data_IF_201467021931
#
_entry.id   IF_201467021931
#
_cell.length_a   1.000
_cell.length_b   1.000
_cell.length_c   1.000
_cell.angle_alpha   90.00
_cell.angle_beta   90.00
_cell.angle_gamma   90.00
#
_symmetry.space_group_name_H-M   'P 1'
#
loop_
_entity.id
_entity.type
_entity.pdbx_description
1 polymer ?
#
# COMPACT_ATOMS: atom_id res chain seq x y z
N UNK A 1 -8.11 -4.67 0.13
CA UNK A 1 -6.94 -5.78 0.17
C UNK A 1 -7.36 -6.32 1.72
N UNK A 2 -6.93 -7.88 1.37
CA UNK A 2 -6.88 -8.70 2.72
C UNK A 2 -5.49 -9.22 2.77
N UNK A 3 -4.80 -9.11 4.11
CA UNK A 3 -3.23 -10.02 4.06
C UNK A 3 -3.49 -10.99 4.92
N UNK A 4 -3.10 -11.94 4.78
CA UNK A 4 -3.19 -13.20 6.04
C UNK A 4 -1.86 -12.99 6.25
N UNK A 5 -1.92 -13.07 7.62
CA UNK A 5 -0.88 -13.05 8.20
C UNK A 5 0.03 -14.84 8.73
N UNK A 6 -0.92 -15.35 8.62
CA UNK A 6 -0.12 -17.11 8.95
C UNK A 6 0.13 -17.31 7.45
N UNK A 7 0.11 -16.66 6.19
CA UNK A 7 0.86 -16.97 5.16
C UNK A 7 1.46 -16.24 4.97
N UNK A 8 1.98 -15.56 5.30
CA UNK A 8 3.35 -14.24 5.49
C UNK A 8 4.20 -14.83 6.20
N UNK A 9 5.59 -14.70 5.15
CA UNK A 9 6.81 -15.78 5.90
C UNK A 9 7.64 -14.53 5.89
N UNK A 10 7.24 -12.70 5.73
CA UNK A 10 8.44 -11.97 6.21
C UNK A 10 9.53 -11.78 4.66
N UNK A 11 9.69 -11.99 3.72
CA UNK A 11 10.51 -12.36 3.15
C UNK A 11 10.78 -11.23 1.75
N UNK A 12 9.46 -10.16 2.49
CA UNK A 12 9.82 -8.54 1.97
C UNK A 12 10.17 -8.60 0.17
N UNK A 13 9.29 -9.30 -0.37
CA UNK A 13 9.38 -9.60 -2.14
C UNK A 13 8.29 -8.83 -2.34
N UNK A 14 7.30 -8.08 -1.32
CA UNK A 14 6.17 -7.21 -1.86
C UNK A 14 6.88 -5.98 -1.70
N UNK A 15 7.71 -5.72 -0.69
CA UNK A 15 8.40 -4.35 -0.74
C UNK A 15 9.40 -4.18 -1.55
N UNK A 16 10.66 -5.07 -2.06
CA UNK A 16 11.23 -4.75 -3.38
C UNK A 16 10.31 -4.31 -4.69
N UNK A 17 8.81 -5.29 -4.60
CA UNK A 17 8.67 -4.61 -6.29
C UNK A 17 7.47 -3.64 -5.61
N UNK A 18 7.12 -3.27 -4.96
CA UNK A 18 6.36 -1.67 -4.42
C UNK A 18 7.52 -0.76 -4.71
N UNK A 19 8.92 -1.19 -4.56
CA UNK A 19 10.03 0.02 -4.54
C UNK A 19 9.85 0.16 -6.00
N UNK A 20 9.95 -1.26 -6.97
CA UNK A 20 10.62 -0.55 -8.51
C UNK A 20 9.44 -0.42 -9.14
N UNK A 21 8.04 -1.23 -8.41
CA UNK A 21 6.88 -0.41 -9.48
C UNK A 21 6.52 0.75 -9.44
N UNK A 22 6.80 1.74 -8.11
CA UNK A 22 6.58 2.92 -7.87
C UNK A 22 7.59 4.09 -8.43
N UNK A 23 8.38 3.51 -8.64
CA UNK A 23 9.95 4.59 -8.74
C UNK A 23 10.52 4.72 -7.72
N UNK A 24 10.55 4.37 -6.52
CA UNK A 24 11.25 4.86 -5.18
C UNK A 24 12.46 4.52 -4.98
N UNK A 25 12.74 6.15 -4.83
CA UNK A 25 14.42 6.29 -4.37
C UNK A 25 15.04 4.90 -3.55
N UNK A 26 16.66 4.22 -3.50
CA UNK A 26 17.19 4.21 -2.74
C UNK A 26 18.12 4.91 -1.98
N UNK A 27 18.30 5.40 -0.35
CA UNK A 27 18.57 6.57 -0.46
C UNK A 27 19.88 6.20 0.20
N UNK A 28 20.17 4.85 0.91
CA UNK A 28 21.36 4.23 1.25
C UNK A 28 21.82 4.71 2.57
N UNK A 29 22.56 4.11 3.58
CA UNK A 29 23.11 4.10 4.93
C UNK A 29 22.86 5.05 4.96
N UNK A 30 23.29 6.06 5.04
CA UNK A 30 22.99 7.44 5.90
C UNK A 30 22.16 7.98 6.04
N UNK A 31 21.08 8.13 4.77
CA UNK A 31 19.85 8.94 4.76
C UNK A 31 19.20 7.92 5.78
N UNK A 32 18.89 6.57 5.42
CA UNK A 32 18.14 5.73 6.30
C UNK A 32 18.39 5.65 7.66
N UNK A 33 19.68 6.09 8.47
CA UNK A 33 20.21 6.40 9.68
C UNK A 33 19.43 7.20 10.63
N UNK A 34 19.25 8.15 8.94
CA UNK A 34 18.14 9.71 9.58
C UNK A 34 16.57 9.80 9.42
N UNK A 35 16.43 8.16 9.44
CA UNK A 35 14.75 8.32 8.86
C UNK A 35 14.20 9.27 7.93
N UNK A 36 15.45 9.25 6.86
CA UNK A 36 14.97 10.37 5.69
C UNK A 36 14.60 8.85 4.77
N UNK A 37 14.91 7.77 4.39
CA UNK A 37 13.70 6.79 3.66
C UNK A 37 12.65 6.85 3.42
N UNK A 38 12.11 6.49 2.53
CA UNK A 38 10.83 6.42 1.40
C UNK A 38 10.49 4.99 1.08
N UNK A 39 9.28 3.98 1.68
CA UNK A 39 9.12 3.21 2.17
C UNK A 39 7.33 3.28 2.24
N UNK A 40 6.89 2.59 0.85
CA UNK A 40 5.43 2.63 0.51
C UNK A 40 4.83 1.66 1.42
N UNK A 41 5.47 0.39 1.53
CA UNK A 41 5.14 -0.76 2.36
C UNK A 41 6.56 -1.03 3.53
N UNK A 42 6.43 -1.51 4.87
CA UNK A 42 7.63 -2.04 5.47
C UNK A 42 6.84 -3.57 5.96
N UNK A 43 7.44 -4.60 6.25
CA UNK A 43 7.96 -5.42 7.32
C UNK A 43 7.79 -5.27 8.45
N UNK A 44 6.95 -5.66 9.52
CA UNK A 44 7.25 -5.24 10.75
C UNK A 44 7.26 -6.49 11.14
N UNK A 45 8.09 -6.42 12.50
CA UNK A 45 8.16 -7.85 13.25
C UNK A 45 8.06 -7.45 14.51
N UNK A 46 6.77 -8.44 15.26
CA UNK A 46 6.23 -8.42 16.61
C UNK A 46 7.01 -9.76 17.21
N UNK A 47 7.87 -10.03 18.37
CA UNK A 47 8.19 -10.89 18.66
C UNK A 47 7.62 -11.21 20.11
N UNK A 48 7.01 -12.66 20.24
CA UNK A 48 6.41 -12.83 21.33
C UNK A 48 7.22 -14.22 21.85
N UNK A 49 7.17 -14.46 23.65
CA UNK A 49 7.91 -15.31 23.97
C UNK A 49 9.79 -15.07 24.55
N UNK A 50 10.07 -16.08 25.04
CA UNK A 50 11.64 -15.75 25.25
C UNK A 50 12.57 -16.44 24.45
N UNK A 51 13.76 -16.33 24.42
CA UNK A 51 14.51 -16.88 23.95
C UNK A 51 15.09 -18.30 24.18
N UNK A 52 15.22 -19.60 24.13
CA UNK A 52 15.16 -19.86 22.70
C UNK A 52 14.14 -20.04 21.59
N UNK A 53 12.66 -20.05 22.42
CA UNK A 53 11.47 -20.41 21.87
C UNK A 53 10.81 -18.95 21.45
N UNK A 54 11.55 -18.16 21.35
CA UNK A 54 10.83 -16.60 20.90
C UNK A 54 10.28 -16.70 19.22
N UNK A 55 9.01 -16.37 18.94
CA UNK A 55 8.31 -16.86 17.73
C UNK A 55 8.10 -14.95 17.52
N UNK A 56 7.72 -15.28 15.65
CA UNK A 56 7.76 -13.79 15.42
C UNK A 56 6.72 -13.54 14.53
N UNK A 57 5.32 -12.86 14.54
CA UNK A 57 4.97 -12.63 13.03
C UNK A 57 5.40 -11.16 12.83
N UNK A 58 4.86 -11.26 11.43
CA UNK A 58 5.36 -10.54 9.98
C UNK A 58 3.97 -10.06 9.76
N UNK A 59 3.91 -8.25 10.09
CA UNK A 59 3.01 -7.20 9.31
C UNK A 59 3.85 -6.75 8.38
N UNK A 60 2.97 -6.95 7.36
CA UNK A 60 2.72 -5.92 5.74
C UNK A 60 2.30 -5.04 6.12
N UNK A 61 2.95 -3.48 6.66
CA UNK A 61 2.86 -2.23 6.77
C UNK A 61 2.49 -1.26 5.73
N UNK A 62 0.86 -1.23 5.58
CA UNK A 62 0.93 0.20 4.47
C UNK A 62 -0.09 1.24 4.30
N UNK A 63 -0.15 2.23 3.63
CA UNK A 63 -1.46 3.20 4.00
C UNK A 63 -2.65 1.93 4.13
N UNK A 64 -3.19 2.63 4.93
CA UNK A 64 -4.25 1.50 4.98
C UNK A 64 -5.73 2.16 4.78
N UNK A 65 -5.70 3.32 3.55
CA UNK A 65 -6.85 4.41 2.66
C UNK A 65 -7.97 3.97 4.11
N UNK A 66 -7.81 4.78 4.81
CA UNK A 66 -8.68 5.27 5.26
C UNK A 66 -9.94 5.54 5.05
N UNK A 67 -11.50 5.05 5.34
CA UNK A 67 -12.18 6.01 5.00
C UNK A 67 -12.88 6.81 5.76
N UNK A 68 -12.13 6.92 7.05
CA UNK A 68 -12.13 7.98 7.88
C UNK A 68 -10.52 8.97 8.30
N UNK A 69 -9.93 9.26 7.45
CA UNK A 69 -8.61 9.71 7.02
C UNK A 69 -8.42 10.84 7.96
N UNK A 70 -7.56 10.34 9.28
CA UNK A 70 -7.40 12.12 9.95
C UNK A 70 -6.19 12.42 8.98
N UNK A 71 -5.28 12.02 8.23
CA UNK A 71 -4.05 12.65 7.08
C UNK A 71 -4.99 13.65 6.43
N UNK A 72 -6.52 13.43 5.79
CA UNK A 72 -6.99 14.58 5.19
C UNK A 72 -7.42 15.61 5.78
N UNK A 73 -8.18 15.65 6.97
CA UNK A 73 -8.42 16.96 7.95
C UNK A 73 -7.44 17.35 8.13
N UNK A 74 -6.06 17.01 8.02
CA UNK A 74 -4.70 17.46 8.51
C UNK A 74 -4.12 18.52 7.46
N UNK A 75 -4.71 18.09 6.47
CA UNK A 75 -3.85 18.92 5.15
C UNK A 75 -4.21 20.14 4.55
N UNK A 76 -3.56 21.42 4.86
CA UNK A 76 -4.25 23.20 4.55
C UNK A 76 -4.25 23.29 3.31
N UNK A 77 -3.76 22.20 2.70
CA UNK A 77 -4.30 22.67 0.88
C UNK A 77 -4.60 21.49 0.22
N UNK A 78 -5.39 20.44 1.18
CA UNK A 78 -6.16 19.49 0.32
C UNK A 78 -5.57 18.74 -1.11
N UNK A 79 -4.49 18.51 -0.24
CA UNK A 79 -3.86 17.69 -1.43
C UNK A 79 -3.75 16.18 -1.21
N UNK A 80 -4.35 15.94 -0.02
CA UNK A 80 -4.96 14.38 0.07
C UNK A 80 -6.54 14.46 0.42
N UNK A 81 -7.05 13.58 -0.42
CA UNK A 81 -8.53 13.37 0.00
C UNK A 81 -8.80 11.94 -0.82
N UNK A 82 -10.30 11.22 -0.78
CA UNK A 82 -10.87 10.05 -0.88
C UNK A 82 -11.29 10.63 -2.62
N UNK A 83 -10.51 9.57 -3.15
CA UNK A 83 -11.01 9.88 -4.09
C UNK A 83 -12.57 8.75 -4.82
N UNK A 84 -12.83 9.14 -6.14
CA UNK A 84 -14.31 7.88 -6.38
C UNK A 84 -14.05 6.44 -5.62
N UNK A 85 -13.24 6.09 -6.14
CA UNK A 85 -12.95 4.35 -6.03
C UNK A 85 -12.63 4.20 -4.24
N UNK A 86 -12.66 5.17 -3.52
CA UNK A 86 -12.53 5.27 -1.84
C UNK A 86 -11.13 5.09 -1.90
N UNK A 87 -10.61 5.44 -2.71
CA UNK A 87 -8.84 5.78 -2.49
C UNK A 87 -8.57 6.81 -1.57
N UNK A 88 -7.58 7.07 -0.58
CA UNK A 88 -7.14 8.03 -0.07
C UNK A 88 -5.55 8.62 -1.04
N UNK A 89 -6.35 9.81 -1.90
CA UNK A 89 -4.79 10.09 -2.82
C UNK A 89 -4.22 11.21 -1.95
N UNK A 90 -3.38 11.51 -2.74
CA UNK A 90 -1.95 12.16 -2.43
C UNK A 90 -1.68 12.52 -3.90
N UNK A 91 -1.98 13.96 -3.89
CA UNK A 91 -1.94 15.07 -4.93
C UNK A 91 -0.40 15.59 -4.57
N UNK A 92 0.67 15.26 -5.72
CA UNK A 92 2.05 15.71 -5.20
C UNK A 92 1.70 17.29 -5.86
N UNK A 93 1.34 17.94 -7.08
CA UNK A 93 1.38 19.02 -7.17
C UNK A 93 0.58 19.89 -6.40
N UNK A 94 -0.27 20.04 -5.31
CA UNK A 94 -0.79 20.60 -4.18
C UNK A 94 0.34 20.49 -2.50
N UNK A 95 1.07 19.44 -2.80
CA UNK A 95 1.46 19.71 -2.25
C UNK A 95 2.56 20.20 -1.39
N UNK A 96 2.66 20.96 -0.23
CA UNK A 96 3.58 21.93 -0.13
C UNK A 96 4.15 21.50 1.01
N UNK A 97 4.48 20.50 1.78
CA UNK A 97 5.42 19.59 2.44
C UNK A 97 5.04 20.17 4.10
N UNK A 98 4.57 20.40 4.56
CA UNK A 98 3.45 20.40 5.88
C UNK A 98 4.10 19.30 6.77
N UNK A 99 3.75 18.54 5.79
CA UNK A 99 4.15 17.40 6.92
C UNK A 99 3.38 16.75 7.82
N UNK A 100 2.15 17.87 8.13
CA UNK A 100 1.24 17.52 9.33
C UNK A 100 0.38 15.86 8.89
N UNK A 101 0.10 15.95 7.57
CA UNK A 101 -0.67 14.34 7.52
C UNK A 101 0.20 12.99 8.02
N UNK A 102 1.63 13.18 8.17
CA UNK A 102 2.65 12.41 8.57
C UNK A 102 2.33 12.00 10.06
N UNK A 103 2.35 13.14 10.97
CA UNK A 103 2.05 13.24 12.20
C UNK A 103 0.54 12.79 12.80
N UNK A 104 -0.38 12.90 12.03
CA UNK A 104 -2.16 12.82 12.05
C UNK A 104 -1.94 11.11 11.51
N UNK A 105 -0.85 10.82 11.13
CA UNK A 105 -0.87 9.05 10.24
C UNK A 105 -0.75 7.91 11.74
N UNK A 106 -1.20 7.20 11.91
CA UNK A 106 -1.40 6.19 13.19
C UNK A 106 -1.01 4.99 12.67
N UNK A 107 -0.69 5.04 11.72
CA UNK A 107 -0.12 4.00 10.71
C UNK A 107 1.41 4.72 10.45
N UNK A 108 1.72 5.58 10.53
CA UNK A 108 3.27 6.00 10.07
C UNK A 108 3.43 5.47 8.75
N UNK A 109 2.59 5.67 8.13
CA UNK A 109 2.82 5.20 6.19
C UNK A 109 2.65 6.80 5.40
N UNK A 110 2.69 7.57 5.66
CA UNK A 110 3.25 8.57 5.24
C UNK A 110 4.91 9.03 5.05
N UNK A 111 5.31 9.50 3.86
CA UNK A 111 7.13 9.65 4.06
C UNK A 111 6.88 10.88 3.15
N UNK A 112 8.00 11.90 4.34
CA UNK A 112 8.24 13.10 3.21
C UNK A 112 9.44 13.03 2.33
N UNK A 113 9.53 13.45 0.84
CA UNK A 113 10.66 13.41 0.11
C UNK A 113 11.77 14.68 0.13
N UNK A 114 12.52 14.39 0.86
CA UNK A 114 13.73 14.64 1.55
C UNK A 114 14.63 15.13 0.14
N UNK A 115 14.86 14.57 -1.20
CA UNK A 115 16.21 14.83 -1.62
C UNK A 115 14.99 15.31 -3.36
N UNK A 116 16.25 15.15 -4.36
CA UNK A 116 16.02 14.92 -5.90
C UNK A 116 16.37 13.97 -6.39
N UNK A 117 16.11 12.68 -6.42
CA UNK A 117 16.91 11.43 -6.70
C UNK A 117 17.57 11.29 -8.11
N UNK A 118 18.61 11.23 -8.57
CA UNK A 118 19.20 10.85 -9.75
C UNK A 118 19.62 9.53 -9.45
N UNK A 119 19.40 8.57 -10.80
CA UNK A 119 19.76 7.57 -11.43
C UNK A 119 20.80 7.11 -11.96
N UNK A 120 21.71 6.64 -11.70
CA UNK A 120 23.08 6.51 -12.58
C UNK A 120 22.81 5.77 -13.46
N UNK A 121 23.51 6.48 -14.45
CA UNK A 121 23.31 5.88 -16.04
C UNK A 121 23.97 4.04 -15.64
N UNK A 122 22.77 3.31 -16.36
CA UNK A 122 22.19 3.08 -17.11
C UNK A 122 20.87 2.50 -16.09
N UNK A 123 20.85 3.14 -14.92
CA UNK A 123 19.77 2.69 -13.99
C UNK A 123 18.58 3.60 -13.99
N UNK A 124 18.76 4.42 -14.95
CA UNK A 124 17.41 5.09 -15.06
C UNK A 124 16.59 4.67 -16.16
N UNK A 125 17.45 3.78 -16.78
CA UNK A 125 16.13 2.85 -17.67
C UNK A 125 15.50 1.47 -17.23
N UNK A 126 15.32 1.87 -15.63
CA UNK A 126 14.68 0.47 -14.98
C UNK A 126 13.22 1.11 -14.65
N UNK A 127 13.21 2.57 -14.70
CA UNK A 127 12.11 3.23 -14.15
C UNK A 127 10.93 3.20 -14.85
N UNK A 128 9.25 2.73 -14.07
CA UNK A 128 8.32 2.64 -14.60
C UNK A 128 8.20 3.92 -15.39
N UNK A 129 7.95 3.80 -16.20
CA UNK A 129 7.31 5.10 -17.07
C UNK A 129 5.68 5.51 -16.88
N UNK A 130 5.05 4.64 -16.50
CA UNK A 130 3.61 5.01 -16.08
C UNK A 130 3.58 6.02 -14.35
N UNK A 131 4.64 5.72 -13.92
CA UNK A 131 4.81 6.24 -12.33
C UNK A 131 5.51 7.33 -12.52
N UNK A 132 5.35 8.81 -12.01
CA UNK A 132 5.90 9.70 -12.27
C UNK A 132 6.99 9.57 -10.81
N UNK A 133 8.08 10.01 -11.23
CA UNK A 133 9.29 10.66 -10.28
C UNK A 133 8.79 11.83 -9.37
N UNK A 134 8.98 11.27 -7.92
CA UNK A 134 8.58 12.53 -7.04
C UNK A 134 10.18 13.16 -6.62
N UNK A 135 9.77 14.77 -6.84
CA UNK A 135 10.74 15.68 -6.25
C UNK A 135 10.83 15.56 -5.11
N UNK A 136 12.04 16.79 -4.52
CA UNK A 136 11.86 16.82 -3.02
C UNK A 136 10.53 17.62 -2.81
N UNK A 137 10.19 17.32 -1.17
CA UNK A 137 9.49 18.55 -1.03
C UNK A 137 7.49 18.00 -0.58
N UNK A 138 7.86 16.83 -1.34
CA UNK A 138 6.19 16.30 -1.43
C UNK A 138 6.31 15.51 0.03
N UNK A 139 4.78 14.92 0.18
CA UNK A 139 4.84 13.68 1.06
C UNK A 139 4.06 12.43 -0.20
N UNK A 140 5.00 12.00 0.09
CA UNK A 140 4.32 10.29 -0.35
C UNK A 140 4.01 9.44 0.08
N UNK A 141 3.18 8.05 -0.06
CA UNK A 141 2.31 6.77 0.32
C UNK A 141 1.74 6.27 -0.79
N UNK A 142 1.47 4.93 -0.16
CA UNK A 142 1.30 3.84 -1.14
C UNK A 142 0.11 4.25 -1.81
N UNK A 143 -0.13 3.77 -2.66
CA UNK A 143 -1.56 4.56 -3.70
C UNK A 143 -2.31 3.23 -4.72
N UNK A 144 -1.88 1.75 -3.88
CA UNK A 144 -2.41 0.93 -4.14
C UNK A 144 -2.29 0.53 -5.91
N UNK A 145 -1.10 0.98 -6.18
CA UNK A 145 -0.67 0.86 -7.59
C UNK A 145 -1.85 1.60 -8.41
N UNK A 146 -1.98 2.76 -8.18
CA UNK A 146 -2.89 3.41 -8.98
C UNK A 146 -2.78 3.32 -10.56
N UNK A 147 -2.28 3.46 -10.89
CA UNK A 147 -1.75 2.91 -12.41
C UNK A 147 -2.07 2.01 -13.15
N UNK A 148 -2.01 0.87 -11.90
CA UNK A 148 -2.41 -0.60 -12.56
C UNK A 148 -4.30 -0.23 -12.52
N UNK A 149 -5.04 0.18 -11.47
CA UNK A 149 -6.24 0.41 -11.43
C UNK A 149 -6.69 0.88 -12.58
N UNK A 150 -6.23 2.47 -13.14
CA UNK A 150 -6.22 3.03 -14.11
C UNK A 150 -6.19 2.22 -15.54
N UNK A 151 -5.35 1.53 -15.83
CA UNK A 151 -5.23 0.80 -16.25
C UNK A 151 -6.20 -0.24 -16.93
N UNK A 152 -6.28 -0.87 -16.06
CA UNK A 152 -7.93 -1.78 -16.21
C UNK A 152 -8.81 -1.42 -16.42
N UNK A 153 -9.41 0.11 -16.09
CA UNK A 153 -10.58 0.95 -15.85
C UNK A 153 -10.58 1.12 -17.28
N UNK A 154 -9.12 1.19 -17.96
CA UNK A 154 -9.45 1.71 -19.38
C UNK A 154 -9.56 0.65 -20.32
N UNK A 155 -8.94 -0.74 -20.41
CA UNK A 155 -9.55 -2.19 -20.52
C UNK A 155 -11.18 -1.89 -20.72
N UNK A 156 -11.11 -2.36 -19.41
CA UNK A 156 -12.93 -2.25 -19.54
C UNK A 156 -13.51 -1.55 -20.11
N UNK A 157 -13.38 -0.21 -20.04
CA UNK A 157 -14.12 0.83 -21.23
C UNK A 157 -13.87 0.60 -22.67
N UNK A 158 -12.52 0.00 -23.11
CA UNK A 158 -12.43 -0.46 -24.41
C UNK A 158 -12.86 -1.66 -24.93
N UNK A 159 -12.99 -2.80 -23.86
CA UNK A 159 -13.93 -3.95 -23.81
C UNK A 159 -15.14 -3.52 -24.03
N UNK A 160 -15.97 -2.74 -23.18
CA UNK A 160 -16.95 -2.52 -23.39
C UNK A 160 -17.96 -1.47 -24.68
N UNK A 161 -16.85 -0.38 -24.93
CA UNK A 161 -17.13 0.22 -26.01
C UNK A 161 -17.32 -0.68 -27.91
N UNK A 162 -16.57 -2.06 -27.54
CA UNK A 162 -16.01 -2.74 -28.82
C UNK A 162 -17.39 -4.26 -28.73
N UNK A 163 -18.40 -3.62 -27.06
CA UNK A 163 -19.68 -4.61 -26.38
C UNK A 163 -19.16 -6.05 -26.42
N UNK A 164 -18.13 -6.07 -26.00
CA UNK A 164 -17.46 -7.58 -25.66
C UNK A 164 -17.69 -7.75 -24.17
N UNK A 165 -18.48 -6.79 -22.81
CA UNK A 165 -18.67 -6.65 -22.22
C UNK A 165 -18.88 -5.49 -21.46
N UNK A 166 -19.29 -5.62 -20.04
CA UNK A 166 -18.91 -4.45 -18.92
C UNK A 166 -18.24 -3.27 -18.88
N UNK A 167 -18.53 -1.99 -18.63
CA UNK A 167 -17.23 -1.51 -18.10
C UNK A 167 -16.49 -1.11 -16.56
N UNK A 168 -17.51 -2.24 -16.05
CA UNK A 168 -16.89 -2.70 -15.02
C UNK A 168 -15.65 -3.75 -14.83
N UNK A 169 -14.77 -3.38 -13.67
CA UNK A 169 -13.13 -4.03 -13.77
C UNK A 169 -14.20 -5.41 -12.76
N UNK A 170 -13.35 -6.19 -13.84
CA UNK A 170 -13.65 -7.81 -12.93
C UNK A 170 -12.84 -8.24 -12.09
N UNK A 171 -12.87 -9.02 -10.78
CA UNK A 171 -11.56 -9.34 -9.75
C UNK A 171 -10.83 -10.33 -10.69
N UNK A 172 -9.83 -9.94 -9.60
CA UNK A 172 -8.53 -10.46 -10.76
C UNK A 172 -7.81 -9.36 -11.65
N UNK A 173 -8.47 -8.57 -12.14
CA UNK A 173 -8.00 -7.64 -13.14
C UNK A 173 -6.77 -6.92 -12.97
N UNK A 174 -7.25 -6.15 -11.34
CA UNK A 174 -6.16 -5.31 -10.79
C UNK A 174 -5.19 -6.06 -9.94
N UNK A 175 -3.74 -6.28 -9.79
CA UNK A 175 -3.20 -6.90 -9.24
C UNK A 175 -1.90 -5.42 -8.67
N UNK A 176 -2.18 -5.43 -7.22
CA UNK A 176 -0.80 -4.76 -6.73
C UNK A 176 0.44 -5.42 -6.90
N UNK A 177 1.66 -4.28 -7.44
CA UNK A 177 3.22 -5.14 -7.08
C UNK A 177 3.46 -5.72 -6.32
N UNK A 178 2.83 -5.80 -5.34
CA UNK A 178 3.06 -6.14 -3.78
C UNK A 178 2.20 -7.87 -3.69
N UNK A 179 0.90 -7.79 -4.26
CA UNK A 179 0.37 -8.85 -4.47
C UNK A 179 0.71 -9.92 -5.03
N UNK A 180 1.07 -9.43 -6.51
CA UNK A 180 1.64 -10.22 -7.59
C UNK A 180 2.95 -10.63 -7.34
N UNK A 181 4.18 -10.27 -6.65
CA UNK A 181 5.10 -10.22 -5.96
C UNK A 181 5.13 -11.73 -4.87
N UNK A 182 4.17 -11.57 -4.00
CA UNK A 182 4.13 -12.69 -2.77
C UNK A 182 4.19 -13.83 -3.84
N UNK A 183 5.23 -14.91 -2.75
CA UNK A 183 5.14 -16.26 -3.27
C UNK A 183 4.36 -16.75 -2.54
N UNK A 184 3.84 -17.03 -1.51
CA UNK A 184 2.87 -17.08 -0.22
C UNK A 184 1.80 -16.70 -0.56
N UNK A 185 1.18 -15.84 -1.67
CA UNK A 185 -0.08 -15.69 -1.88
C UNK A 185 -1.01 -14.87 -0.68
N UNK A 186 -0.58 -14.40 0.44
CA UNK A 186 -0.74 -13.30 1.54
C UNK A 186 -1.45 -12.39 1.45
N UNK A 187 -1.42 -11.63 -0.08
CA UNK A 187 -2.14 -10.47 -0.12
C UNK A 187 -2.97 -10.75 -1.51
N UNK A 188 -4.56 -10.35 -0.75
CA UNK A 188 -5.42 -10.39 -1.74
C UNK A 188 -6.12 -8.93 -2.23
N UNK A 189 -6.45 -8.68 -3.59
CA UNK A 189 -6.62 -7.28 -4.07
C UNK A 189 -7.99 -7.31 -4.31
N UNK A 190 -8.57 -6.29 -4.29
CA UNK A 190 -10.07 -6.24 -5.46
C UNK A 190 -11.12 -4.99 -4.51
N UNK A 191 -12.06 -5.11 -5.35
CA UNK A 191 -13.19 -4.96 -4.77
C UNK A 191 -14.34 -5.02 -3.66
N UNK A 192 -14.33 -4.50 -2.86
CA UNK A 192 -15.12 -4.46 -1.30
C UNK A 192 -16.81 -4.65 -1.63
N UNK A 193 -16.80 -3.31 -2.95
CA UNK A 193 -18.45 -3.40 -3.23
C UNK A 193 -18.67 -4.48 -4.00
N UNK A 194 -17.93 -5.56 -4.05
CA UNK A 194 -18.21 -6.97 -5.22
C UNK A 194 -18.04 -8.07 -4.10
N UNK A 195 -19.53 -8.20 -3.39
CA UNK A 195 -19.64 -9.87 -2.18
C UNK A 195 -19.20 -10.89 -2.91
N UNK A 196 -18.85 -11.22 -4.07
CA UNK A 196 -18.75 -12.23 -4.55
C UNK A 196 -17.36 -12.33 -5.12
N UNK A 197 -16.57 -11.15 -4.87
CA UNK A 197 -14.80 -11.11 -4.99
C UNK A 197 -13.95 -11.75 -3.82
N UNK A 198 -13.20 -12.08 -4.20
CA UNK A 198 -11.95 -12.92 -3.65
C UNK A 198 -11.66 -12.27 -2.55
N UNK A 199 -11.49 -10.38 -2.34
CA UNK A 199 -11.16 -9.66 -1.27
C UNK A 199 -12.00 -9.62 -0.44
N UNK A 200 -13.52 -9.63 -1.06
CA UNK A 200 -14.50 -9.59 0.20
C UNK A 200 -14.75 -10.37 0.97
N UNK A 201 -14.77 -12.17 0.05
CA UNK A 201 -14.94 -13.47 1.00
C UNK A 201 -13.82 -13.53 1.58
N UNK A 202 -11.99 -13.56 1.64
CA UNK A 202 -11.27 -12.96 2.30
C UNK A 202 -11.44 -12.23 3.58
N UNK A 203 -11.92 -10.98 3.27
CA UNK A 203 -12.43 -10.55 4.53
C UNK A 203 -13.48 -10.89 6.09
N UNK A 204 -14.73 -11.85 5.06
CA UNK A 204 -15.22 -12.64 6.33
C UNK A 204 -14.49 -13.60 7.05
N UNK A 205 -13.86 -14.36 6.83
CA UNK A 205 -12.87 -15.08 7.54
C UNK A 205 -12.85 -14.64 9.25
N UNK A 206 -12.97 -15.55 10.01
CA UNK A 206 -13.27 -15.72 11.30
C UNK A 206 -12.24 -14.81 12.30
N UNK A 207 -10.71 -15.04 11.23
CA UNK A 207 -9.60 -14.48 12.22
C UNK A 207 -9.14 -13.04 11.28
N UNK A 208 -10.08 -12.13 10.68
CA UNK A 208 -10.28 -10.81 10.86
C UNK A 208 -9.92 -10.19 11.46
N UNK A 209 -9.16 -8.88 11.34
CA UNK A 209 -9.40 -7.69 12.18
C UNK A 209 -8.70 -6.17 11.16
N UNK A 210 -8.87 -5.19 11.93
CA UNK A 210 -8.52 -4.15 11.56
C UNK A 210 -6.91 -3.37 12.29
N UNK A 211 -6.08 -3.25 11.77
CA UNK A 211 -4.97 -2.67 12.77
C UNK A 211 -5.48 -1.28 13.31
N UNK A 212 -5.60 -1.04 14.72
CA UNK A 212 -5.52 0.38 15.72
C UNK A 212 -7.48 0.42 15.26
N UNK A 213 -8.26 -0.25 15.14
CA UNK A 213 -9.41 -0.10 14.91
C UNK A 213 -10.29 0.44 15.72
N UNK A 214 -9.89 0.62 16.84
CA UNK A 214 -10.52 1.52 18.20
C UNK A 214 -10.38 2.99 17.87
N UNK A 215 -9.28 3.54 16.77
CA UNK A 215 -9.08 4.61 16.41
C UNK A 215 -10.33 5.09 15.36
N UNK A 216 -11.05 4.07 15.08
CA UNK A 216 -12.35 4.26 14.35
C UNK A 216 -11.59 5.05 13.05
N UNK A 217 -11.05 5.17 12.42
CA UNK A 217 -9.95 5.31 11.02
C UNK A 217 -10.99 4.82 9.88
N UNK A 218 -11.43 3.35 10.01
CA UNK A 218 -12.46 2.84 8.85
C UNK A 218 -10.85 2.23 8.48
N UNK A 219 -10.01 1.53 7.97
CA UNK A 219 -9.06 1.01 7.64
C UNK A 219 -9.84 0.15 6.13
N UNK A 220 -9.22 0.04 5.30
CA UNK A 220 -9.54 -0.33 4.22
C UNK A 220 -8.17 -1.15 3.89
N UNK A 221 -7.66 -1.74 4.88
CA UNK A 221 -6.63 -2.88 4.72
C UNK A 221 -7.46 -4.05 5.95
N UNK A 222 -7.62 -5.03 5.63
CA UNK A 222 -7.79 -5.96 6.48
C UNK A 222 -6.65 -7.18 6.74
N UNK A 223 -7.01 -7.72 7.64
CA UNK A 223 -5.62 -8.67 8.17
C UNK A 223 -6.43 -9.80 8.68
N UNK A 224 -5.50 -10.84 8.29
CA UNK A 224 -6.24 -11.88 9.05
C UNK A 224 -5.08 -12.70 10.31
N UNK A 225 -5.50 -13.00 11.24
CA UNK A 225 -4.52 -13.48 12.32
C UNK A 225 -3.69 -14.76 11.97
N UNK A 226 -2.62 -14.14 12.72
CA UNK A 226 -2.33 -15.57 12.23
C UNK A 226 -2.55 -16.90 13.52
N UNK A 227 -2.47 -18.29 12.93
CA UNK A 227 -2.98 -19.18 14.05
C UNK A 227 -1.83 -19.94 14.49
N UNK A 228 -1.90 -19.84 15.63
CA UNK A 228 -0.98 -20.89 16.80
C UNK A 228 -1.31 -21.90 17.03
N UNK A 229 -0.68 -23.34 17.20
CA UNK A 229 -0.67 -24.23 18.02
C UNK A 229 -0.11 -23.61 19.37
N UNK A 230 -0.91 -23.08 20.78
CA UNK A 230 -0.70 -23.33 21.59
C UNK A 230 -0.90 -25.28 22.26
N UNK A 231 0.22 -25.99 22.08
CA UNK A 231 0.45 -27.18 22.09
C UNK A 231 1.09 -27.47 23.61
#
# INVERSE_FOLDING_TARGET
MVIDLDRCTGCAACVVACQAENNLPIVGEKAYSRNREIKWMRIERYWEGEYPDAQVTFVPMLCQHCDQAPCESACPVYATYHNQDGLNTQVYNRCIGTRTCAVYCPYEVRYFNWFTYEWDEPLEQQLNPDVSVREKGVMEKCTFCIQRIRQAKDHAKDRANRGLGSKRVQDGEVQPACAQACPSEAIVFGDFNDADSAVSVAAHDERNYRVMENLNTSPSVVYLKRVRDHG
#
